data_IF_924004001104
#
_entry.id   IF_924004001104
#
_cell.length_a   1.000
_cell.length_b   1.000
_cell.length_c   1.000
_cell.angle_alpha   90.00
_cell.angle_beta   90.00
_cell.angle_gamma   90.00
#
_symmetry.space_group_name_H-M   'P 1'
#
loop_
_entity.id
_entity.type
_entity.pdbx_description
1 polymer ?
#
# COMPACT_ATOMS: atom_id res chain seq x y z
N UNK A 1 7.56 4.88 -6.49
CA UNK A 1 6.29 4.48 -5.43
C UNK A 1 7.67 4.44 -4.31
N UNK A 2 6.67 4.92 -3.24
CA UNK A 2 7.51 4.61 -1.44
C UNK A 2 8.01 3.36 -1.68
N UNK A 3 9.11 2.83 -0.92
CA UNK A 3 9.61 1.74 -0.20
C UNK A 3 9.52 1.42 0.62
N UNK A 4 8.41 1.58 1.42
CA UNK A 4 7.58 1.12 2.99
C UNK A 4 6.17 0.89 2.17
N UNK A 5 5.14 1.86 1.47
CA UNK A 5 4.42 1.28 1.09
C UNK A 5 4.12 0.33 0.06
N UNK A 6 5.19 -0.07 -0.99
CA UNK A 6 5.51 -1.13 -1.70
C UNK A 6 5.55 -2.41 -1.10
N UNK A 7 6.22 -2.11 0.05
CA UNK A 7 6.41 -3.57 1.28
C UNK A 7 5.28 -4.09 1.68
N UNK A 8 4.52 -3.00 2.25
CA UNK A 8 2.75 -3.45 2.69
C UNK A 8 2.06 -3.38 1.84
N UNK A 9 1.82 -3.56 0.29
CA UNK A 9 1.12 -3.80 -0.57
C UNK A 9 1.19 -5.24 -1.35
N UNK A 10 3.01 -5.56 -1.11
CA UNK A 10 2.97 -7.04 -1.59
C UNK A 10 2.66 -8.36 -0.16
N UNK A 11 2.89 -7.37 1.00
CA UNK A 11 2.39 -8.21 2.16
C UNK A 11 1.16 -8.76 1.91
N UNK A 12 0.26 -7.84 1.63
CA UNK A 12 -1.76 -7.67 1.45
C UNK A 12 -1.94 -8.57 0.21
N UNK A 13 -1.00 -8.74 -0.81
CA UNK A 13 -0.85 -9.46 -2.10
C UNK A 13 -0.38 -11.41 -1.83
N UNK A 14 0.21 -10.86 -0.98
CA UNK A 14 0.83 -12.33 -0.59
C UNK A 14 -0.40 -13.01 0.22
N UNK A 15 -1.03 -11.88 1.35
CA UNK A 15 -1.78 -13.03 1.96
C UNK A 15 -3.11 -13.29 1.71
N UNK A 16 -3.65 -12.59 0.56
CA UNK A 16 -4.82 -12.94 -0.90
C UNK A 16 -4.17 -13.73 -1.47
N UNK A 17 -3.23 -14.59 -2.16
CA UNK A 17 -2.91 -15.17 -2.53
C UNK A 17 -3.30 -14.78 -4.40
N UNK A 18 -2.96 -13.26 -4.59
CA UNK A 18 -2.98 -12.48 -5.60
C UNK A 18 -1.98 -12.07 -5.75
N UNK A 19 -2.01 -11.50 -7.48
CA UNK A 19 -0.31 -10.55 -7.82
C UNK A 19 -0.50 -9.18 -7.53
N UNK A 20 0.41 -8.32 -7.05
CA UNK A 20 0.97 -7.23 -7.11
C UNK A 20 -0.03 -6.49 -7.98
N UNK A 21 -0.41 -6.50 -8.85
CA UNK A 21 -1.11 -6.16 -10.12
C UNK A 21 -2.26 -5.85 -9.78
N UNK A 22 -3.46 -7.46 -9.27
CA UNK A 22 -4.54 -7.77 -8.84
C UNK A 22 -5.11 -6.93 -7.87
N UNK A 23 -4.21 -6.65 -6.79
CA UNK A 23 -4.16 -5.67 -5.76
C UNK A 23 -4.60 -4.39 -6.28
N UNK A 24 -3.62 -4.07 -7.11
CA UNK A 24 -3.65 -2.72 -7.26
C UNK A 24 -4.30 -2.24 -8.17
N UNK A 25 -5.11 -2.79 -9.51
CA UNK A 25 -6.21 -3.15 -10.40
C UNK A 25 -7.41 -2.75 -9.31
N UNK A 26 -7.29 -3.64 -8.27
CA UNK A 26 -8.60 -3.89 -7.28
C UNK A 26 -8.80 -2.26 -6.75
N UNK A 27 -7.69 -1.94 -5.77
CA UNK A 27 -7.82 -0.28 -5.32
C UNK A 27 -7.95 0.79 -6.05
N UNK A 28 -7.67 1.23 -7.19
CA UNK A 28 -7.61 1.85 -8.28
C UNK A 28 -9.09 1.55 -8.63
N UNK A 29 -9.78 0.33 -9.34
CA UNK A 29 -11.35 0.37 -9.55
C UNK A 29 -12.35 0.72 -8.15
N UNK A 30 -12.09 0.45 -7.25
CA UNK A 30 -12.71 0.98 -5.88
C UNK A 30 -13.12 2.53 -5.60
N UNK A 31 -11.13 2.78 -5.64
CA UNK A 31 -11.22 4.44 -5.87
C UNK A 31 -12.18 5.25 -6.71
N UNK A 32 -11.94 4.48 -7.73
CA UNK A 32 -12.64 5.26 -8.90
C UNK A 32 -14.38 5.58 -8.92
N UNK A 33 -14.76 4.42 -8.14
CA UNK A 33 -15.91 4.39 -7.68
C UNK A 33 -16.34 5.12 -5.93
N UNK A 34 -15.16 6.00 -5.61
CA UNK A 34 -15.39 6.58 -4.21
C UNK A 34 -15.65 5.52 -3.03
N UNK A 35 -15.01 3.85 -3.10
CA UNK A 35 -15.40 2.99 -2.65
C UNK A 35 -14.38 2.18 -1.69
N UNK A 36 -14.15 2.25 -0.26
CA UNK A 36 -13.02 1.46 0.84
C UNK A 36 -12.53 0.19 0.01
N UNK A 37 -11.30 -0.35 -0.50
CA UNK A 37 -10.68 -1.15 -1.10
C UNK A 37 -10.48 -2.91 0.08
N UNK A 38 -10.57 -2.15 0.94
CA UNK A 38 -10.39 -3.21 2.17
C UNK A 38 -11.67 -3.38 2.99
N UNK A 39 -11.59 -5.33 3.40
CA UNK A 39 -12.12 -5.22 4.47
C UNK A 39 -11.36 -4.77 5.79
N UNK A 40 -12.62 -4.73 7.39
CA UNK A 40 -12.08 -4.82 8.04
C UNK A 40 -10.77 -5.79 8.83
N UNK A 41 -10.56 -7.23 8.09
CA UNK A 41 -9.68 -7.80 8.48
C UNK A 41 -8.47 -7.58 7.81
N UNK A 42 -8.19 -6.84 6.64
CA UNK A 42 -7.54 -6.54 5.57
C UNK A 42 -6.87 -5.25 6.09
N UNK A 43 -7.91 -4.27 6.61
CA UNK A 43 -7.10 -3.04 7.72
C UNK A 43 -6.77 -3.78 8.46
N UNK A 44 -6.98 -4.44 9.46
CA UNK A 44 -6.38 -4.90 10.78
C UNK A 44 -4.65 -5.23 10.30
N UNK A 45 -4.50 -5.84 8.98
CA UNK A 45 -3.33 -6.36 8.39
C UNK A 45 -2.35 -5.24 8.20
N UNK A 46 -2.94 -4.26 7.33
CA UNK A 46 -2.31 -2.87 7.12
C UNK A 46 -1.88 -2.37 8.33
N UNK A 47 -2.69 -2.31 8.72
CA UNK A 47 -2.28 -1.16 10.59
C UNK A 47 -1.20 -2.19 10.70
N UNK A 48 -1.21 -3.67 11.30
CA UNK A 48 0.15 -4.24 11.37
C UNK A 48 1.12 -4.09 10.53
N UNK A 49 1.50 -3.83 9.50
CA UNK A 49 2.46 -4.24 8.29
C UNK A 49 3.14 -2.64 8.24
N UNK A 50 2.36 -1.82 8.77
CA UNK A 50 2.98 -0.10 9.04
C UNK A 50 3.39 -0.03 10.11
N UNK A 51 3.11 -0.70 11.27
CA UNK A 51 3.85 -1.02 12.17
C UNK A 51 5.19 -0.82 12.52
N UNK A 52 5.18 -2.42 11.31
CA UNK A 52 6.44 -3.55 10.83
C UNK A 52 7.70 -2.66 9.92
N UNK A 53 7.18 -2.17 9.36
CA UNK A 53 7.75 -1.24 8.21
C UNK A 53 7.69 0.21 8.48
N UNK A 54 7.59 0.42 9.77
CA UNK A 54 7.66 1.86 10.24
C UNK A 54 7.22 2.81 9.23
N UNK A 55 6.17 2.67 8.56
CA UNK A 55 5.33 3.54 7.97
C UNK A 55 4.46 4.28 8.31
N UNK A 56 4.75 5.79 8.73
CA UNK A 56 4.03 6.76 9.14
C UNK A 56 3.07 7.71 8.38
N UNK A 57 3.07 7.23 6.86
CA UNK A 57 2.20 7.96 5.82
C UNK A 57 1.16 7.94 5.77
N UNK A 58 0.58 9.00 5.52
CA UNK A 58 -0.96 9.22 5.43
C UNK A 58 -1.06 9.54 3.95
N UNK A 59 -2.80 9.77 4.04
CA UNK A 59 -3.06 10.38 2.10
C UNK A 59 -2.76 11.64 2.70
N UNK A 60 -2.61 12.73 3.18
CA UNK A 60 -2.38 14.16 3.51
C UNK A 60 -0.70 14.10 3.05
N UNK A 61 0.16 12.74 3.13
CA UNK A 61 1.69 12.82 2.61
C UNK A 61 1.66 12.20 0.85
N UNK A 62 0.42 12.29 0.39
CA UNK A 62 0.49 11.93 -0.69
C UNK A 62 0.73 13.09 -1.99
N UNK A 63 1.64 13.08 -2.63
CA UNK A 63 2.20 14.15 -3.62
C UNK A 63 3.08 15.05 -3.19
N UNK A 64 3.28 14.71 -1.52
CA UNK A 64 4.56 15.28 -1.34
C UNK A 64 5.61 14.55 -1.49
N UNK A 65 5.45 13.15 -1.74
CA UNK A 65 6.89 12.22 -1.90
C UNK A 65 7.84 13.19 -2.98
N UNK A 66 9.29 13.11 -2.91
CA UNK A 66 9.79 13.72 -4.11
C UNK A 66 10.51 11.96 -4.39
N UNK A 67 10.18 11.59 -5.63
CA UNK A 67 11.22 10.50 -5.67
C UNK A 67 12.96 10.68 -5.60
N UNK A 68 13.58 10.77 -4.29
CA UNK A 68 14.87 10.21 -4.12
C UNK A 68 15.26 8.89 -4.62
N UNK A 69 15.95 9.41 -6.15
CA UNK A 69 16.72 8.68 -6.31
C UNK A 69 18.01 7.40 -5.62
N UNK A 70 17.26 7.00 -4.99
CA UNK A 70 17.88 5.45 -4.22
C UNK A 70 18.52 4.65 -5.26
N UNK A 71 19.78 5.40 -5.85
CA UNK A 71 20.98 4.73 -6.53
C UNK A 71 21.44 3.95 -5.07
N UNK A 72 21.46 3.30 -4.63
CA UNK A 72 21.70 2.06 -4.30
C UNK A 72 23.21 1.48 -5.32
N UNK A 73 24.36 2.26 -5.28
CA UNK A 73 25.76 1.42 -5.29
C UNK A 73 26.23 0.90 -4.18
#
# INVERSE_FOLDING_TARGET
MEKRILKVLKMIAEHHEISLGDLLEGIVLHAFEGRCPFDDASLHMIAKMKEIFDLDLTAADSHLLSETDDMEL
#
